data_IF_879224872682
#
_entry.id   IF_879224872682
#
_cell.length_a   1.000
_cell.length_b   1.000
_cell.length_c   1.000
_cell.angle_alpha   90.00
_cell.angle_beta   90.00
_cell.angle_gamma   90.00
#
_symmetry.space_group_name_H-M   'P 1'
#
loop_
_entity.id
_entity.type
_entity.pdbx_description
1 polymer ?
#
# COMPACT_ATOMS: atom_id res chain seq x y z
N UNK A 1 -0.09 3.00 22.09
CA UNK A 1 -0.90 4.12 21.52
C UNK A 1 -1.79 4.41 21.58
N UNK A 2 -1.93 5.70 21.19
CA UNK A 2 -3.50 6.32 21.76
C UNK A 2 -5.19 5.15 20.90
N UNK A 3 -6.56 5.49 21.86
CA UNK A 3 -7.06 5.40 20.52
C UNK A 3 -7.45 5.90 19.18
N UNK A 4 -8.10 4.86 18.69
CA UNK A 4 -8.87 4.99 17.34
C UNK A 4 -9.90 3.88 16.96
N UNK A 5 -10.40 4.42 16.00
CA UNK A 5 -11.46 3.44 15.60
C UNK A 5 -11.30 2.76 14.16
N UNK A 6 -11.46 1.82 13.75
CA UNK A 6 -11.23 0.86 13.09
C UNK A 6 -12.08 0.76 11.69
N UNK A 7 -11.68 0.23 10.73
CA UNK A 7 -12.68 0.52 9.57
C UNK A 7 -12.24 -0.28 8.61
N UNK A 8 -12.66 -1.23 7.97
CA UNK A 8 -12.38 -2.73 6.46
C UNK A 8 -13.56 -2.34 5.39
N UNK A 9 -13.30 -1.18 4.90
CA UNK A 9 -14.39 -0.97 3.42
C UNK A 9 -13.95 -2.18 2.42
N UNK A 10 -15.11 -2.89 2.08
CA UNK A 10 -15.37 -3.51 0.99
C UNK A 10 -15.19 -3.04 -0.85
N UNK A 11 -14.80 -2.04 -0.73
CA UNK A 11 -14.67 -1.23 -1.92
C UNK A 11 -13.79 0.32 -1.86
N UNK A 12 -13.82 0.70 -3.18
CA UNK A 12 -12.78 1.65 -2.96
C UNK A 12 -13.92 2.89 -2.95
N UNK A 13 -14.36 3.01 -3.57
CA UNK A 13 -15.88 3.73 -2.91
C UNK A 13 -16.20 4.38 -2.11
N UNK A 14 -16.09 3.13 -1.33
CA UNK A 14 -16.48 3.38 0.34
C UNK A 14 -15.50 3.51 1.04
N UNK A 15 -13.79 3.11 1.09
CA UNK A 15 -12.94 3.68 1.41
C UNK A 15 -12.47 5.21 1.37
N UNK A 16 -13.01 6.13 0.50
CA UNK A 16 -12.85 7.04 -0.32
C UNK A 16 -14.29 8.00 0.85
N UNK A 17 -15.02 7.49 0.52
CA UNK A 17 -16.35 8.13 1.33
C UNK A 17 -15.81 8.04 2.91
N UNK A 18 -15.70 6.79 3.45
CA UNK A 18 -14.99 6.80 4.88
C UNK A 18 -13.67 8.55 5.08
N UNK A 19 -12.74 7.63 4.47
CA UNK A 19 -12.09 9.45 4.41
C UNK A 19 -12.33 10.32 4.49
N UNK A 20 -13.84 10.95 3.75
CA UNK A 20 -14.33 12.27 3.57
C UNK A 20 -14.91 12.41 4.99
N UNK A 21 -15.86 11.30 5.38
CA UNK A 21 -16.60 11.66 6.50
C UNK A 21 -16.08 11.87 7.93
N UNK A 22 -14.89 11.03 7.96
CA UNK A 22 -14.27 11.07 9.44
C UNK A 22 -13.29 12.64 9.38
N UNK A 23 -12.64 12.69 10.77
CA UNK A 23 -12.21 13.66 11.28
C UNK A 23 -10.46 14.08 11.09
N UNK A 24 -9.73 12.45 11.07
CA UNK A 24 -8.55 12.63 10.93
C UNK A 24 -8.51 11.33 11.23
N UNK A 25 -8.68 10.62 9.82
CA UNK A 25 -8.50 9.12 8.84
C UNK A 25 -6.75 9.11 8.42
N UNK A 26 -6.57 7.67 8.50
CA UNK A 26 -5.62 7.49 7.90
C UNK A 26 -6.14 5.99 7.00
N UNK A 27 -5.46 6.39 6.12
CA UNK A 27 -5.56 4.93 5.24
C UNK A 27 -4.24 3.95 5.53
N UNK A 28 -4.59 2.59 6.17
CA UNK A 28 -3.61 1.47 6.33
C UNK A 28 -3.43 0.30 5.42
N UNK A 29 -2.45 -0.03 4.80
CA UNK A 29 -1.95 -0.84 3.76
C UNK A 29 -1.11 -1.28 4.24
N UNK A 30 0.18 -1.96 4.33
CA UNK A 30 1.52 -2.64 4.53
C UNK A 30 1.55 -2.51 6.36
N UNK A 31 1.21 -1.50 7.00
CA UNK A 31 1.19 -0.91 8.35
C UNK A 31 2.53 -0.52 9.19
N UNK A 32 3.90 -0.87 7.88
CA UNK A 32 4.96 -1.42 8.26
C UNK A 32 5.79 0.10 8.67
N UNK A 33 5.57 1.96 8.50
CA UNK A 33 5.55 2.41 8.87
C UNK A 33 4.47 3.46 10.08
N UNK A 34 3.30 3.20 9.50
CA UNK A 34 2.54 3.93 10.33
C UNK A 34 1.94 3.24 11.78
N UNK A 35 2.13 1.72 11.64
CA UNK A 35 1.73 1.15 13.14
C UNK A 35 3.17 1.80 14.07
N UNK A 36 4.25 1.11 13.78
CA UNK A 36 5.42 1.76 14.89
C UNK A 36 5.13 3.13 15.10
N UNK A 37 4.75 4.18 14.49
CA UNK A 37 4.80 5.52 14.67
C UNK A 37 3.67 5.62 15.36
N UNK A 38 2.53 4.90 15.32
CA UNK A 38 1.44 4.70 16.39
C UNK A 38 1.80 4.55 17.81
N UNK A 39 2.46 3.07 18.10
CA UNK A 39 3.01 2.92 18.67
C UNK A 39 4.16 3.78 19.51
N UNK A 40 4.86 4.42 18.96
CA UNK A 40 5.52 5.27 19.47
C UNK A 40 4.93 6.80 19.56
N UNK A 41 3.38 7.19 19.58
CA UNK A 41 2.74 8.33 19.67
C UNK A 41 2.91 9.24 18.80
N UNK A 42 4.03 9.30 17.85
CA UNK A 42 4.20 10.28 16.59
C UNK A 42 3.01 9.91 15.49
N UNK A 43 2.26 9.31 15.75
CA UNK A 43 0.87 9.33 15.10
C UNK A 43 -0.04 9.23 15.71
N UNK A 44 -1.09 9.64 15.77
CA UNK A 44 -2.75 9.28 16.76
C UNK A 44 -3.45 9.85 15.72
N UNK A 45 -3.86 9.52 14.20
CA UNK A 45 -5.31 9.04 13.62
C UNK A 45 -6.61 8.72 15.04
N UNK A 46 -7.59 9.72 14.29
CA UNK A 46 -8.89 9.29 15.06
C UNK A 46 -9.27 8.07 14.15
N UNK A 47 -8.99 8.04 13.20
CA UNK A 47 -9.18 6.02 12.51
C UNK A 47 -8.73 5.32 11.76
N UNK A 48 -8.35 4.53 11.58
CA UNK A 48 -7.91 3.59 10.75
C UNK A 48 -9.06 3.02 9.37
N UNK A 49 -8.61 3.23 8.26
CA UNK A 49 -8.94 2.74 7.24
C UNK A 49 -8.28 1.44 6.69
N UNK A 50 -8.53 0.47 6.57
CA UNK A 50 -7.81 -0.87 6.40
C UNK A 50 -7.93 -1.51 4.88
N UNK A 51 -7.21 -1.18 3.71
CA UNK A 51 -7.21 -0.97 2.64
C UNK A 51 -6.72 -3.02 2.28
N UNK A 52 -7.22 -3.74 2.98
CA UNK A 52 -6.21 -5.19 2.86
C UNK A 52 -7.63 -5.86 2.41
N UNK A 53 -8.88 -5.44 2.12
CA UNK A 53 -9.93 -5.95 1.68
C UNK A 53 -9.80 -5.42 -0.07
N UNK A 54 -9.48 -4.96 -0.47
CA UNK A 54 -9.54 -4.10 -1.69
C UNK A 54 -8.69 -4.42 -2.47
N UNK A 55 -8.97 -5.54 -3.39
CA UNK A 55 -8.20 -6.58 -4.16
C UNK A 55 -7.84 -6.05 -5.17
N UNK A 56 -8.43 -4.97 -5.97
CA UNK A 56 -7.89 -3.80 -6.72
C UNK A 56 -6.96 -2.58 -6.94
N UNK A 57 -6.84 -3.38 -5.60
CA UNK A 57 -4.98 -2.36 -5.45
C UNK A 57 -4.24 -3.57 -5.35
N UNK A 58 -4.44 -4.30 -5.59
CA UNK A 58 -3.25 -5.12 -5.30
C UNK A 58 -2.65 -5.77 -7.11
N UNK A 59 -1.39 -6.15 -6.95
CA UNK A 59 -1.05 -6.40 -8.55
C UNK A 59 0.04 -5.39 -9.26
N UNK A 60 0.34 -5.96 -10.39
CA UNK A 60 1.50 -5.05 -11.14
C UNK A 60 0.79 -6.04 -12.35
N UNK A 61 0.27 -4.80 -13.36
CA UNK A 61 -0.31 -4.98 -14.54
C UNK A 61 0.81 -4.27 -15.77
N UNK A 62 0.47 -4.07 -17.27
CA UNK A 62 0.87 -3.27 -18.04
C UNK A 62 -0.56 -3.01 -18.44
N UNK A 63 -0.04 -1.97 -18.95
CA UNK A 63 -1.69 -1.11 -19.77
C UNK A 63 -0.70 -0.25 -20.63
N UNK A 64 -1.44 -0.65 -21.68
CA UNK A 64 -1.01 -0.80 -23.11
C UNK A 64 -2.19 0.63 -23.95
N UNK A 65 -2.01 1.77 -24.10
CA UNK A 65 -2.50 2.25 -25.15
C UNK A 65 -1.90 2.11 -26.10
N UNK A 66 -2.95 3.51 -27.11
CA UNK A 66 -1.97 3.81 -28.69
C UNK A 66 -0.73 4.28 -28.67
N UNK A 67 -0.63 4.75 -27.66
CA UNK A 67 0.64 5.67 -27.72
C UNK A 67 2.02 5.91 -26.61
N UNK A 68 1.09 5.00 -25.70
CA UNK A 68 2.04 5.06 -23.98
C UNK A 68 2.10 3.07 -23.73
N UNK A 69 2.89 2.99 -22.97
CA UNK A 69 2.75 1.51 -22.66
C UNK A 69 3.48 1.82 -21.07
N UNK A 70 2.25 1.58 -20.09
CA UNK A 70 2.39 2.06 -18.36
C UNK A 70 2.71 0.70 -17.63
N UNK A 71 3.21 0.61 -16.61
CA UNK A 71 2.74 -0.32 -15.60
C UNK A 71 2.59 0.09 -14.37
N UNK A 72 0.84 -0.32 -14.04
CA UNK A 72 0.57 -0.20 -12.96
C UNK A 72 1.42 -1.15 -12.02
N UNK A 73 1.09 -0.16 -10.66
CA UNK A 73 1.47 -1.07 -9.18
C UNK A 73 0.57 -0.84 -8.33
N UNK A 74 -0.38 -1.04 -7.97
CA UNK A 74 -1.20 -1.46 -6.53
C UNK A 74 -1.09 -1.09 -5.63
N UNK A 75 -1.44 0.22 -4.94
CA UNK A 75 -0.93 0.53 -3.90
C UNK A 75 -0.80 -0.80 -2.22
N UNK A 76 -1.60 -2.00 -2.75
CA UNK A 76 -1.41 -3.20 -1.60
C UNK A 76 -0.68 -4.04 -1.96
N UNK A 77 0.44 -3.85 -2.86
CA UNK A 77 1.28 -4.72 -3.40
C UNK A 77 2.66 -5.07 -2.54
N UNK A 78 2.68 -5.76 -2.48
CA UNK A 78 4.06 -6.16 -1.24
C UNK A 78 5.77 -5.65 -1.87
N UNK A 79 6.22 -5.22 -1.42
CA UNK A 79 7.97 -4.74 -1.77
C UNK A 79 8.40 -6.01 -2.45
N UNK A 80 8.20 -7.66 -2.12
CA UNK A 80 8.80 -8.50 -2.32
C UNK A 80 8.34 -8.91 -3.83
N UNK A 81 6.52 -8.81 -4.10
CA UNK A 81 6.32 -8.42 -5.03
C UNK A 81 6.77 -7.96 -6.35
N UNK A 82 7.08 -6.71 -5.94
CA UNK A 82 7.99 -5.52 -7.01
C UNK A 82 9.11 -5.99 -7.18
N UNK A 83 10.06 -6.34 -6.47
CA UNK A 83 10.97 -6.62 -6.67
C UNK A 83 11.81 -8.30 -7.27
N UNK A 84 10.71 -9.29 -7.50
CA UNK A 84 10.54 -10.60 -8.11
C UNK A 84 9.94 -10.47 -8.99
N UNK A 85 9.05 -9.35 -9.95
CA UNK A 85 7.63 -9.25 -11.17
C UNK A 85 9.05 -8.94 -12.24
N UNK A 86 8.45 -9.75 -13.20
CA UNK A 86 8.94 -9.85 -14.61
C UNK A 86 8.88 -8.69 -15.36
N UNK A 87 7.73 -8.18 -14.98
CA UNK A 87 7.72 -7.09 -15.62
C UNK A 87 8.55 -5.36 -15.37
N UNK A 88 8.86 -5.58 -14.03
CA UNK A 88 9.46 -4.56 -12.83
C UNK A 88 10.97 -4.52 -13.90
N UNK A 89 11.13 -6.11 -13.69
CA UNK A 89 12.62 -6.53 -13.76
C UNK A 89 12.50 -6.03 -15.26
N UNK A 90 11.65 -6.06 -16.49
CA UNK A 90 11.71 -5.99 -17.69
C UNK A 90 12.16 -4.47 -18.22
N UNK A 91 10.88 -3.91 -17.51
CA UNK A 91 10.56 -2.32 -17.62
C UNK A 91 11.34 -0.96 -17.02
N UNK A 92 11.60 -1.74 -15.48
CA UNK A 92 11.86 -0.60 -14.54
C UNK A 92 12.63 -1.69 -13.86
N UNK A 93 13.97 -1.70 -14.21
CA UNK A 93 15.06 -2.84 -13.28
C UNK A 93 15.32 -2.06 -11.85
N UNK A 94 15.83 -0.82 -11.78
CA UNK A 94 15.90 0.03 -10.78
C UNK A 94 15.10 -0.40 -9.76
N UNK A 95 13.71 0.04 -9.81
CA UNK A 95 12.51 -0.20 -9.28
C UNK A 95 12.72 -1.65 -8.54
N UNK A 96 12.67 -3.02 -9.04
CA UNK A 96 12.75 -4.33 -8.45
C UNK A 96 14.11 -4.10 -7.51
N UNK A 97 15.15 -3.57 -8.05
CA UNK A 97 16.23 -3.16 -7.08
C UNK A 97 16.30 -2.69 -5.94
N UNK A 98 15.49 -1.46 -5.84
CA UNK A 98 15.20 -0.87 -4.79
C UNK A 98 13.94 -1.08 -3.56
N UNK A 99 13.30 -1.97 -4.37
CA UNK A 99 12.56 -2.60 -3.35
C UNK A 99 13.19 -3.86 -3.06
N UNK A 100 13.72 -4.54 -3.30
CA UNK A 100 14.88 -5.67 -3.02
C UNK A 100 15.84 -5.21 -1.86
N UNK A 101 15.89 -4.05 -1.82
CA UNK A 101 17.09 -3.51 -0.76
C UNK A 101 16.14 -2.84 0.55
N UNK A 102 15.09 -2.88 0.65
CA UNK A 102 14.30 -2.14 1.73
C UNK A 102 14.15 -3.31 3.02
N UNK A 103 14.32 -2.41 3.59
CA UNK A 103 14.93 -3.20 5.19
C UNK A 103 15.20 -5.32 5.09
N UNK A 104 14.58 -5.54 6.17
CA UNK A 104 14.41 -7.19 5.56
C UNK A 104 13.47 -7.96 5.26
N UNK A 105 14.17 -9.35 5.05
CA UNK A 105 12.61 -10.08 4.24
C UNK A 105 11.45 -9.86 4.74
N UNK A 106 11.13 -9.99 6.30
CA UNK A 106 9.99 -10.08 6.59
C UNK A 106 8.88 -8.94 6.29
N UNK A 107 9.91 -7.47 6.43
CA UNK A 107 9.33 -5.90 6.29
C UNK A 107 8.69 -5.83 4.89
N UNK A 108 9.64 -6.32 3.84
CA UNK A 108 9.50 -6.58 2.16
C UNK A 108 8.02 -7.46 1.77
N UNK A 109 7.96 -8.90 3.00
CA UNK A 109 6.56 -9.71 2.76
C UNK A 109 5.49 -9.01 3.08
N UNK A 110 5.57 -7.74 4.06
CA UNK A 110 4.61 -6.76 4.48
C UNK A 110 4.01 -5.82 4.32
N UNK A 111 5.41 -5.13 4.17
CA UNK A 111 4.95 -3.53 3.69
C UNK A 111 4.82 -3.50 2.21
N UNK A 112 4.22 -2.37 1.37
CA UNK A 112 3.48 -1.94 0.20
C UNK A 112 3.98 -1.08 0.07
#
# INVERSE_FOLDING_TARGET
MYAFDYHRPTSLADAKTLYAQLEDPMYVSGGMTLIPSMKQRLAAPSDLIDLSSLSELEGIEQLNDAQDSMLRVGGMTRHNEVAGNALIQRHFPVLGQVAAAIGDNQVRNRGT
#
